data_IF_840912945627
#
_entry.id   IF_840912945627
#
_cell.length_a   1.000
_cell.length_b   1.000
_cell.length_c   1.000
_cell.angle_alpha   90.00
_cell.angle_beta   90.00
_cell.angle_gamma   90.00
#
_symmetry.space_group_name_H-M   'P 1'
#
loop_
_entity.id
_entity.type
_entity.pdbx_description
1 polymer ?
#
# COMPACT_ATOMS: atom_id res chain seq x y z
N UNK A 1 -4.34 8.30 -16.32
CA UNK A 1 -4.90 8.87 -17.60
C UNK A 1 -6.05 8.23 -17.31
N UNK A 2 -6.10 6.37 -17.12
CA UNK A 2 -7.71 6.33 -17.09
C UNK A 2 -8.33 5.42 -16.05
N UNK A 3 -7.57 6.28 -15.07
CA UNK A 3 -8.14 6.13 -13.41
C UNK A 3 -9.77 6.43 -13.32
N UNK A 4 -10.24 5.73 -13.00
CA UNK A 4 -11.81 6.08 -12.56
C UNK A 4 -12.95 5.78 -14.37
N UNK A 5 -12.26 5.05 -14.95
CA UNK A 5 -12.86 4.86 -16.19
C UNK A 5 -13.22 3.13 -16.05
N UNK A 6 -14.06 3.14 -16.27
CA UNK A 6 -15.39 1.38 -16.56
C UNK A 6 -14.03 0.26 -17.30
N UNK A 7 -14.41 -1.02 -16.67
CA UNK A 7 -13.68 -2.27 -17.14
C UNK A 7 -14.18 -2.20 -18.65
N UNK A 8 -15.35 -1.69 -18.90
CA UNK A 8 -16.21 -1.89 -20.05
C UNK A 8 -15.62 -1.06 -21.24
N UNK A 9 -15.40 0.66 -20.80
CA UNK A 9 -14.79 1.28 -21.56
C UNK A 9 -13.14 0.78 -21.55
N UNK A 10 -12.51 -0.03 -21.25
CA UNK A 10 -10.63 -0.09 -21.55
C UNK A 10 -10.88 -1.21 -21.78
N UNK A 11 -12.00 -2.34 -21.58
CA UNK A 11 -11.86 -3.52 -23.15
C UNK A 11 -12.22 -2.50 -24.74
N UNK A 12 -12.78 -1.77 -24.69
CA UNK A 12 -12.89 -0.84 -25.82
C UNK A 12 -12.06 -0.34 -26.44
N UNK A 13 -11.38 0.25 -25.27
CA UNK A 13 -10.65 1.44 -25.92
C UNK A 13 -8.88 0.71 -25.00
N UNK A 14 -8.22 -0.37 -25.04
CA UNK A 14 -7.15 -0.73 -24.39
C UNK A 14 -6.27 0.30 -24.24
N UNK A 15 -5.30 0.13 -23.27
CA UNK A 15 -4.22 1.32 -23.03
C UNK A 15 -3.13 0.76 -23.48
N UNK A 16 -2.13 0.52 -24.97
CA UNK A 16 -1.42 0.21 -25.26
C UNK A 16 0.19 0.83 -25.31
N UNK A 17 -0.22 2.21 -24.86
CA UNK A 17 1.14 2.84 -24.63
C UNK A 17 0.97 3.84 -23.58
N UNK A 18 1.97 4.84 -23.06
CA UNK A 18 2.07 5.44 -22.02
C UNK A 18 1.10 6.82 -22.96
N UNK A 19 0.15 6.98 -21.90
CA UNK A 19 -0.91 8.56 -22.89
C UNK A 19 -1.11 9.26 -21.43
N UNK A 20 -0.94 10.80 -21.96
CA UNK A 20 -1.82 11.12 -20.75
C UNK A 20 -3.21 12.57 -20.74
N UNK A 21 -3.12 13.26 -20.60
CA UNK A 21 -4.64 14.29 -20.77
C UNK A 21 -5.47 13.94 -20.24
N UNK A 22 -5.55 12.73 -19.36
CA UNK A 22 -6.91 12.02 -18.74
C UNK A 22 -7.59 12.78 -16.98
N UNK A 23 -7.85 11.99 -16.27
CA UNK A 23 -8.44 12.36 -15.62
C UNK A 23 -7.93 13.53 -14.66
N UNK A 24 -6.63 13.19 -14.30
CA UNK A 24 -5.96 14.43 -13.62
C UNK A 24 -5.22 15.66 -15.09
N UNK A 25 -5.37 15.52 -16.32
CA UNK A 25 -5.36 16.16 -17.21
C UNK A 25 -3.54 16.92 -17.20
N UNK A 26 -2.95 15.59 -16.58
CA UNK A 26 -1.23 15.45 -16.72
C UNK A 26 -0.41 14.84 -17.77
N UNK A 27 0.31 15.64 -18.28
CA UNK A 27 1.54 15.06 -19.72
C UNK A 27 1.54 12.96 -19.56
N UNK A 28 1.66 12.81 -20.50
CA UNK A 28 2.08 11.64 -20.77
C UNK A 28 3.49 10.86 -19.76
N UNK A 29 3.58 10.17 -19.24
CA UNK A 29 4.93 9.55 -18.37
C UNK A 29 4.84 10.54 -16.47
N UNK A 30 4.01 11.03 -16.86
CA UNK A 30 3.79 11.61 -15.08
C UNK A 30 3.28 10.75 -14.26
N UNK A 31 4.06 10.31 -12.97
CA UNK A 31 3.33 9.17 -12.20
C UNK A 31 2.80 10.33 -10.93
N UNK A 32 2.07 9.40 -10.19
CA UNK A 32 1.02 10.29 -9.01
C UNK A 32 1.98 9.81 -7.86
N UNK A 33 1.20 10.39 -6.31
CA UNK A 33 1.32 10.32 -5.15
C UNK A 33 1.35 8.71 -4.81
N UNK A 34 1.51 7.28 -5.69
CA UNK A 34 1.99 6.31 -5.27
C UNK A 34 3.49 5.87 -5.76
N UNK A 35 4.03 6.59 -6.66
CA UNK A 35 4.74 6.61 -7.02
C UNK A 35 5.80 7.91 -6.04
N UNK A 36 5.36 8.78 -6.27
CA UNK A 36 6.20 9.82 -4.94
C UNK A 36 5.99 9.66 -3.74
N UNK A 37 5.35 8.85 -2.99
CA UNK A 37 5.40 8.58 -1.59
C UNK A 37 6.51 7.25 -1.51
N UNK A 38 6.49 6.53 -2.87
CA UNK A 38 7.45 4.83 -2.84
C UNK A 38 8.78 5.29 -2.98
N UNK A 39 9.25 6.62 -4.00
CA UNK A 39 10.17 7.26 -4.01
C UNK A 39 11.05 7.97 -2.36
N UNK A 40 10.26 8.88 -1.86
CA UNK A 40 10.30 9.25 -0.78
C UNK A 40 10.81 8.09 0.54
N UNK A 41 9.68 7.11 0.93
CA UNK A 41 10.49 6.22 1.57
C UNK A 41 11.54 5.24 1.16
N UNK A 42 11.23 4.84 -0.36
CA UNK A 42 12.87 4.42 -0.83
C UNK A 42 14.01 4.96 -0.16
N UNK A 43 14.42 6.52 -0.63
CA UNK A 43 14.84 7.52 -0.42
C UNK A 43 15.55 7.11 0.98
N UNK A 44 14.48 7.05 1.97
CA UNK A 44 14.86 6.96 3.84
C UNK A 44 15.49 5.93 4.42
N UNK A 45 15.18 4.69 3.52
CA UNK A 45 15.43 3.93 3.62
C UNK A 45 17.03 3.39 2.89
N UNK A 46 17.64 4.20 2.18
CA UNK A 46 19.09 3.95 1.50
C UNK A 46 20.21 4.57 2.46
N UNK A 47 19.33 5.34 3.63
CA UNK A 47 20.43 5.77 5.08
C UNK A 47 20.10 4.75 6.49
N UNK A 48 19.73 3.79 6.45
CA UNK A 48 18.97 3.05 7.11
C UNK A 48 17.57 3.24 7.97
N UNK A 49 16.54 2.85 8.62
CA UNK A 49 15.22 3.17 9.24
C UNK A 49 15.24 3.93 9.91
N UNK A 50 14.90 5.29 9.55
CA UNK A 50 14.03 6.12 10.67
C UNK A 50 12.76 6.45 10.15
N UNK A 51 12.04 5.96 11.05
CA UNK A 51 10.36 6.85 10.84
C UNK A 51 10.29 8.15 11.19
N UNK A 52 10.93 9.14 11.50
CA UNK A 52 10.42 10.45 11.77
C UNK A 52 11.31 11.13 10.07
N UNK A 53 12.66 10.53 9.68
CA UNK A 53 12.46 11.17 8.33
C UNK A 53 11.96 10.33 6.86
N UNK A 54 11.75 9.18 7.68
CA UNK A 54 10.06 9.24 6.29
C UNK A 54 8.79 10.02 6.49
N UNK A 55 8.41 10.39 7.57
CA UNK A 55 7.51 11.36 7.94
C UNK A 55 7.75 12.86 7.33
N UNK A 56 8.96 12.94 7.58
CA UNK A 56 9.64 14.35 7.13
C UNK A 56 9.42 14.71 5.63
N UNK A 57 10.05 13.41 4.98
CA UNK A 57 9.75 13.00 3.47
C UNK A 57 8.59 13.34 2.66
N UNK A 58 7.70 12.51 3.39
CA UNK A 58 6.19 12.51 3.47
C UNK A 58 5.61 14.42 3.41
N UNK A 59 5.57 15.08 4.28
CA UNK A 59 5.91 16.41 4.69
C UNK A 59 5.91 16.91 3.12
N UNK A 60 7.20 17.00 2.92
CA UNK A 60 7.69 17.73 1.57
C UNK A 60 7.29 17.14 0.75
N UNK A 61 7.04 15.80 0.71
CA UNK A 61 6.29 16.08 -1.09
C UNK A 61 4.83 16.42 -0.68
N UNK A 62 3.85 16.33 0.38
CA UNK A 62 2.83 17.38 0.24
C UNK A 62 3.00 18.72 0.22
N UNK A 63 3.81 19.15 0.79
CA UNK A 63 3.91 20.58 0.78
C UNK A 63 4.80 21.77 0.28
N UNK A 64 6.31 20.43 -0.61
CA UNK A 64 7.15 21.50 -1.32
C UNK A 64 7.42 21.14 -2.59
N UNK A 65 5.94 19.64 -2.78
CA UNK A 65 6.58 18.73 -4.49
C UNK A 65 7.65 17.92 -4.68
N UNK A 66 8.29 17.59 -3.57
CA UNK A 66 9.49 16.85 -3.41
C UNK A 66 8.95 15.37 -3.88
N UNK A 67 9.80 14.99 -4.69
CA UNK A 67 9.44 13.28 -5.72
C UNK A 67 7.98 13.54 -6.36
N UNK A 68 7.97 14.83 -6.81
CA UNK A 68 6.97 14.71 -7.89
C UNK A 68 7.16 14.59 -9.20
N UNK A 69 6.78 14.51 -9.97
CA UNK A 69 7.30 14.30 -11.49
C UNK A 69 7.57 16.03 -12.40
N UNK A 70 6.80 17.08 -11.64
CA UNK A 70 7.15 18.43 -12.63
C UNK A 70 6.96 19.16 -11.17
N UNK A 71 7.13 19.27 -10.30
CA UNK A 71 6.87 19.91 -8.94
C UNK A 71 5.03 20.29 -8.27
N UNK A 72 4.37 19.66 -8.47
CA UNK A 72 3.06 19.59 -8.51
C UNK A 72 2.61 17.90 -7.87
N UNK A 73 1.85 18.34 -6.72
CA UNK A 73 1.13 17.71 -5.87
C UNK A 73 -0.14 17.41 -6.25
N UNK A 74 -0.46 15.86 -6.97
CA UNK A 74 -2.18 15.47 -7.12
C UNK A 74 -2.35 14.29 -7.26
N UNK A 75 -3.35 14.19 -6.74
CA UNK A 75 -4.08 12.53 -6.80
C UNK A 75 -3.81 12.17 -5.09
N UNK A 76 -3.81 13.15 -4.34
CA UNK A 76 -4.14 12.73 -2.91
C UNK A 76 -5.53 12.37 -2.51
N UNK A 77 -5.34 11.14 -1.33
CA UNK A 77 -6.27 10.25 -0.68
C UNK A 77 -6.63 11.28 0.61
N UNK A 78 -8.26 12.02 1.18
CA UNK A 78 -8.18 12.26 1.79
C UNK A 78 -7.85 12.13 3.02
N UNK A 79 -7.89 11.00 3.54
CA UNK A 79 -6.76 10.08 4.61
C UNK A 79 -5.41 10.54 4.80
N UNK A 80 -4.58 10.43 4.07
CA UNK A 80 -3.38 10.91 3.37
C UNK A 80 -3.12 12.10 3.93
N UNK A 81 -3.99 12.96 2.88
CA UNK A 81 -3.63 14.46 3.65
C UNK A 81 -4.08 14.93 4.94
N UNK A 82 -5.05 13.87 5.34
CA UNK A 82 -5.61 14.75 6.51
C UNK A 82 -4.12 14.49 7.95
N UNK A 83 -3.58 12.80 7.60
CA UNK A 83 -2.49 12.35 8.28
C UNK A 83 -0.94 13.10 7.93
N UNK A 84 -0.93 14.21 7.20
CA UNK A 84 0.13 14.08 6.62
C UNK A 84 0.47 15.58 7.37
N UNK A 85 -0.88 16.42 7.17
CA UNK A 85 -1.19 17.28 7.85
C UNK A 85 -0.83 17.43 9.67
N UNK A 86 -1.40 16.29 10.42
CA UNK A 86 -1.34 15.97 11.46
C UNK A 86 0.14 15.58 11.97
N UNK A 87 0.59 15.18 10.89
CA UNK A 87 2.58 14.99 11.50
C UNK A 87 3.24 16.26 11.92
N UNK A 88 2.82 17.28 11.25
CA UNK A 88 3.28 18.75 11.52
C UNK A 88 3.17 18.98 12.59
N UNK A 89 2.54 18.59 13.61
CA UNK A 89 1.98 19.10 15.06
C UNK A 89 2.19 17.44 16.06
N UNK A 90 2.10 16.59 15.28
CA UNK A 90 2.36 14.97 16.21
C UNK A 90 3.85 14.87 16.97
N UNK A 91 3.74 14.64 17.81
CA UNK A 91 5.10 13.84 18.64
C UNK A 91 5.42 12.61 18.62
N UNK A 92 4.50 11.90 17.97
CA UNK A 92 4.87 10.76 17.57
C UNK A 92 4.50 10.34 16.24
N UNK A 93 5.07 10.22 15.08
CA UNK A 93 4.73 10.03 13.50
C UNK A 93 3.57 8.80 13.60
N UNK A 94 2.96 7.96 14.29
CA UNK A 94 2.49 7.03 14.24
C UNK A 94 1.17 7.20 14.97
N UNK A 95 0.84 8.51 15.47
CA UNK A 95 -0.13 8.71 15.93
C UNK A 95 -1.21 9.80 14.66
N UNK A 96 -0.58 10.16 14.00
CA UNK A 96 -1.00 10.54 12.58
C UNK A 96 -2.05 10.49 11.68
N UNK A 97 -1.80 8.64 11.42
CA UNK A 97 -2.47 8.16 10.87
C UNK A 97 -3.62 7.78 11.30
N UNK A 98 -5.18 7.59 10.66
CA UNK A 98 -6.54 7.71 10.62
C UNK A 98 -6.68 5.97 11.22
N UNK A 99 -7.48 6.15 12.82
CA UNK A 99 -7.62 4.66 13.35
C UNK A 99 -9.08 4.36 12.79
N UNK A 100 -10.13 5.02 11.94
CA UNK A 100 -11.29 5.00 11.73
C UNK A 100 -11.17 3.94 10.85
N UNK A 101 -12.22 3.07 10.94
CA UNK A 101 -12.77 1.99 9.59
C UNK A 101 -13.19 2.92 8.20
N UNK A 102 -13.86 3.73 8.07
CA UNK A 102 -14.16 4.48 6.91
C UNK A 102 -12.26 5.05 6.06
N UNK A 103 -11.42 4.93 6.79
CA UNK A 103 -10.07 5.57 6.32
C UNK A 103 -9.84 4.75 5.96
N UNK A 104 -10.19 3.55 5.88
CA UNK A 104 -9.11 2.63 5.38
C UNK A 104 -8.91 2.40 3.65
N UNK A 105 -8.55 3.69 2.78
CA UNK A 105 -7.88 3.17 1.82
C UNK A 105 -7.00 2.77 1.65
N UNK A 106 -5.89 2.56 0.29
CA UNK A 106 -4.83 1.83 -0.13
C UNK A 106 -3.81 2.75 -0.24
N UNK A 107 -4.21 3.89 0.32
CA UNK A 107 -2.52 5.05 0.29
C UNK A 107 -1.58 4.77 1.48
N UNK A 108 -2.20 3.45 2.34
CA UNK A 108 -0.20 3.05 2.69
C UNK A 108 0.04 1.57 2.08
N UNK A 109 -0.97 1.12 1.48
CA UNK A 109 -0.08 -0.14 0.36
C UNK A 109 0.25 0.46 -0.77
N UNK A 110 -0.48 0.81 -1.35
CA UNK A 110 0.31 1.90 -2.94
C UNK A 110 1.73 2.02 -2.57
N UNK A 111 2.41 2.20 -1.56
CA UNK A 111 3.30 3.22 -0.97
C UNK A 111 4.35 2.14 -0.59
N UNK A 112 4.41 1.04 -0.06
CA UNK A 112 4.70 0.28 1.05
C UNK A 112 5.89 -0.61 0.41
N UNK A 113 6.44 -0.77 -0.78
CA UNK A 113 7.23 -1.87 -1.66
C UNK A 113 8.51 -1.57 -1.70
N UNK A 114 9.11 -0.31 -1.33
CA UNK A 114 10.51 -0.59 -1.04
C UNK A 114 10.82 -1.24 0.30
N UNK A 115 10.17 -1.48 1.20
CA UNK A 115 10.30 -2.18 2.10
C UNK A 115 10.99 -3.86 2.12
N UNK A 116 10.35 -4.05 0.97
CA UNK A 116 10.65 -5.67 0.59
C UNK A 116 12.06 -5.89 0.92
N UNK A 117 12.68 -5.03 -0.16
CA UNK A 117 13.79 -4.81 -0.33
C UNK A 117 15.26 -4.75 0.60
N UNK A 118 14.25 -3.86 1.77
CA UNK A 118 14.77 -3.65 2.67
C UNK A 118 14.39 -4.45 3.91
N UNK A 119 13.81 -5.07 4.35
CA UNK A 119 13.74 -5.92 5.11
C UNK A 119 13.69 -7.60 4.97
N UNK A 120 14.23 -7.67 3.99
CA UNK A 120 14.35 -9.79 3.27
C UNK A 120 15.28 -10.05 4.26
N UNK A 121 16.06 -9.72 4.94
CA UNK A 121 16.99 -9.95 6.15
C UNK A 121 16.88 -10.28 7.91
N UNK A 122 15.89 -9.65 7.98
CA UNK A 122 14.67 -8.72 9.10
C UNK A 122 13.68 -10.24 9.59
N UNK A 123 14.11 -10.39 10.97
CA UNK A 123 13.17 -11.37 11.40
C UNK A 123 11.94 -10.71 11.34
N UNK A 124 10.82 -11.58 11.58
CA UNK A 124 9.23 -11.55 10.85
C UNK A 124 9.05 -10.60 11.80
N UNK A 125 9.60 -10.42 12.96
CA UNK A 125 8.63 -9.64 13.99
C UNK A 125 9.21 -8.24 14.09
N UNK A 126 10.26 -8.01 13.45
CA UNK A 126 11.00 -6.97 13.32
C UNK A 126 10.45 -6.13 11.64
N UNK A 127 9.94 -7.15 10.59
CA UNK A 127 9.54 -6.32 9.35
C UNK A 127 8.23 -6.38 10.17
N UNK A 128 7.08 -7.09 11.12
CA UNK A 128 5.48 -6.62 11.01
C UNK A 128 5.81 -5.28 11.83
N UNK A 129 6.69 -5.12 12.75
CA UNK A 129 6.84 -3.51 13.85
C UNK A 129 6.92 -2.44 12.28
N UNK A 130 8.04 -2.20 11.58
CA UNK A 130 8.48 -1.50 11.11
C UNK A 130 7.54 -1.07 9.35
N UNK A 131 6.64 -2.52 8.95
CA UNK A 131 5.46 -2.27 8.39
C UNK A 131 3.72 -1.59 9.03
N UNK A 132 4.03 -1.70 9.89
CA UNK A 132 2.96 -1.14 10.70
C UNK A 132 3.32 0.20 11.52
N UNK A 133 4.24 0.69 11.41
CA UNK A 133 5.21 1.95 11.79
C UNK A 133 4.46 3.06 10.72
N UNK A 134 5.36 2.51 9.72
CA UNK A 134 5.14 2.88 8.02
C UNK A 134 3.86 3.22 7.73
N UNK A 135 3.13 2.21 7.81
CA UNK A 135 1.59 2.40 7.52
C UNK A 135 0.84 3.58 8.15
N UNK A 136 1.22 3.34 9.73
CA UNK A 136 0.52 4.49 10.39
C UNK A 136 0.97 5.70 10.50
N UNK A 137 1.91 6.01 9.81
CA UNK A 137 1.94 7.52 9.15
C UNK A 137 1.00 7.96 8.55
N UNK A 138 -0.20 7.54 8.12
CA UNK A 138 -1.45 7.85 7.41
C UNK A 138 -2.57 6.69 7.80
N UNK A 139 -2.41 5.58 7.96
CA UNK A 139 -3.64 4.78 8.25
C UNK A 139 -2.81 3.66 9.11
N UNK A 140 -3.51 3.53 10.13
CA UNK A 140 -3.25 2.96 11.41
C UNK A 140 -4.28 2.14 12.18
N UNK A 141 -5.31 2.20 10.46
CA UNK A 141 -6.48 0.94 11.69
C UNK A 141 -5.66 -0.48 11.32
N UNK A 142 -6.50 -1.47 12.26
CA UNK A 142 -5.68 -2.98 11.97
C UNK A 142 -5.98 -3.15 10.24
N UNK A 143 -7.09 -3.17 10.03
CA UNK A 143 -7.03 -3.58 8.20
C UNK A 143 -5.87 -3.04 7.28
N UNK A 144 -5.43 -1.50 7.18
CA UNK A 144 -4.58 -0.84 6.71
C UNK A 144 -3.41 -2.14 7.17
N UNK A 145 -3.02 -2.11 8.17
CA UNK A 145 -1.39 -2.42 8.92
C UNK A 145 -1.38 -3.89 8.20
N UNK A 146 -2.83 -4.64 8.57
CA UNK A 146 -2.79 -6.28 8.36
C UNK A 146 -2.41 -6.31 6.60
N UNK A 147 -2.85 -5.34 5.31
CA UNK A 147 -3.43 -5.39 4.46
C UNK A 147 -1.57 -5.26 3.88
N UNK A 148 -0.80 -4.23 4.44
CA UNK A 148 0.69 -3.90 4.63
C UNK A 148 1.11 -5.36 4.68
N UNK A 149 1.19 -5.49 6.03
CA UNK A 149 2.00 -6.48 6.47
C UNK A 149 1.70 -7.92 5.62
N UNK A 150 0.26 -8.46 5.18
CA UNK A 150 0.30 -9.21 4.30
C UNK A 150 1.21 -9.10 2.78
N UNK A 151 0.65 -7.72 2.46
CA UNK A 151 1.44 -7.61 1.13
C UNK A 151 3.23 -7.41 0.54
N UNK A 152 3.90 -7.16 2.06
CA UNK A 152 4.91 -7.53 1.94
C UNK A 152 5.72 -9.07 2.27
N UNK A 153 4.90 -10.06 2.67
CA UNK A 153 5.15 -11.27 3.20
C UNK A 153 4.92 -11.92 1.70
N UNK A 154 3.63 -11.37 1.30
CA UNK A 154 3.79 -12.37 -0.06
C UNK A 154 4.77 -11.55 -0.83
N UNK A 155 5.28 -10.70 -1.00
CA UNK A 155 6.20 -10.28 -2.13
C UNK A 155 7.60 -10.67 -1.87
N UNK A 156 7.88 -10.79 -0.22
CA UNK A 156 9.00 -11.78 -0.28
C UNK A 156 8.83 -12.94 -0.44
N UNK A 157 8.30 -13.79 -0.54
CA UNK A 157 7.58 -14.93 -0.65
C UNK A 157 7.48 -15.47 -2.21
N UNK A 158 7.07 -13.99 -2.82
CA UNK A 158 7.43 -14.51 -4.50
C UNK A 158 9.06 -14.51 -5.34
N UNK A 159 9.78 -13.87 -4.09
CA UNK A 159 10.88 -13.83 -4.53
C UNK A 159 11.98 -15.16 -4.23
N UNK A 160 10.98 -16.00 -3.24
CA UNK A 160 11.73 -17.37 -3.23
C UNK A 160 11.14 -18.48 -3.41
N UNK A 161 9.60 -17.89 -3.87
CA UNK A 161 9.07 -19.23 -4.61
C UNK A 161 9.46 -19.20 -5.82
N UNK A 162 8.99 -20.92 -6.27
CA UNK A 162 9.24 -21.25 -7.64
C UNK A 162 7.74 -20.62 -7.87
N UNK A 163 7.06 -20.35 -8.26
CA UNK A 163 5.72 -19.92 -8.78
C UNK A 163 4.64 -19.29 -7.78
N UNK A 164 3.83 -18.42 -8.39
CA UNK A 164 3.00 -17.14 -7.68
C UNK A 164 2.25 -17.96 -7.34
N UNK A 165 1.31 -19.11 -7.26
CA UNK A 165 0.73 -19.91 -6.45
C UNK A 165 1.43 -20.27 -5.66
N UNK A 166 2.60 -21.08 -5.23
CA UNK A 166 3.28 -20.92 -4.04
C UNK A 166 3.31 -20.31 -3.05
N UNK A 167 3.54 -18.52 -3.94
CA UNK A 167 4.03 -17.91 -2.72
C UNK A 167 2.61 -17.24 -2.31
N UNK A 168 1.35 -17.42 -2.79
CA UNK A 168 0.15 -17.14 -2.20
C UNK A 168 -0.07 -18.05 -1.30
N UNK A 169 0.33 -19.37 -1.41
CA UNK A 169 -0.33 -20.22 -0.52
C UNK A 169 0.90 -20.20 0.75
N UNK A 170 2.24 -20.40 0.40
CA UNK A 170 3.10 -19.93 1.76
C UNK A 170 2.48 -18.58 2.40
N UNK A 171 2.02 -17.29 1.46
CA UNK A 171 1.82 -16.58 2.37
C UNK A 171 0.73 -16.91 3.43
N UNK A 172 -0.60 -17.30 2.95
CA UNK A 172 -1.99 -17.50 3.16
C UNK A 172 -1.64 -18.22 4.88
N UNK A 173 -0.58 -19.50 4.72
CA UNK A 173 -0.36 -20.84 5.42
C UNK A 173 0.43 -19.61 6.52
N UNK A 174 1.30 -18.74 6.29
CA UNK A 174 1.51 -17.61 7.67
C UNK A 174 0.72 -16.91 8.12
N UNK A 175 0.07 -15.94 7.56
CA UNK A 175 -0.99 -15.47 8.15
C UNK A 175 -1.89 -16.23 9.12
N UNK A 176 -2.59 -16.94 8.62
CA UNK A 176 -3.29 -18.01 9.45
C UNK A 176 -2.67 -18.23 10.82
N UNK A 177 -1.06 -18.80 10.86
CA UNK A 177 -0.32 -18.92 12.09
C UNK A 177 -0.16 -17.25 13.06
N UNK A 178 0.30 -16.54 12.18
CA UNK A 178 0.52 -14.87 12.43
C UNK A 178 -1.15 -14.52 13.17
N UNK A 179 -2.30 -14.38 12.56
CA UNK A 179 -3.43 -14.17 13.05
C UNK A 179 -3.71 -14.79 14.81
N UNK A 180 -3.48 -16.00 14.85
CA UNK A 180 -3.84 -16.80 15.89
C UNK A 180 -2.92 -16.53 16.84
N UNK A 181 -1.34 -15.95 16.73
CA UNK A 181 -0.62 -15.26 17.99
C UNK A 181 -1.15 -13.69 18.07
N UNK A 182 -1.45 -12.87 17.68
CA UNK A 182 -1.61 -11.53 17.35
C UNK A 182 -3.39 -11.11 17.27
N UNK A 183 -4.34 -11.74 18.37
CA UNK A 183 -5.04 -10.71 18.65
C UNK A 183 -5.59 -9.80 18.56
N UNK A 184 -4.75 -8.47 18.36
CA UNK A 184 -5.48 -7.28 17.81
C UNK A 184 -6.17 -7.08 16.60
N UNK A 185 -5.99 -8.10 15.96
CA UNK A 185 -6.62 -8.61 14.33
C UNK A 185 -7.85 -9.37 14.67
N UNK A 186 -7.84 -9.97 15.52
CA UNK A 186 -8.69 -10.95 15.83
C UNK A 186 -10.49 -10.66 14.91
N UNK A 187 -10.84 -8.91 14.72
CA UNK A 187 -12.22 -8.56 14.30
C UNK A 187 -11.77 -8.30 13.22
N UNK A 188 -10.75 -8.45 11.92
CA UNK A 188 -10.28 -8.46 10.87
C UNK A 188 -10.79 -10.01 10.18
N UNK A 189 -10.22 -10.82 11.33
CA UNK A 189 -9.75 -12.33 9.93
C UNK A 189 -11.32 -12.62 9.18
N UNK A 190 -12.49 -12.14 9.59
CA UNK A 190 -13.57 -12.28 8.57
C UNK A 190 -13.55 -11.94 7.13
N UNK A 191 -12.86 -10.53 7.41
CA UNK A 191 -12.31 -9.46 6.40
C UNK A 191 -11.54 -10.31 5.07
N UNK A 192 -10.71 -10.84 5.87
CA UNK A 192 -9.42 -11.25 4.92
C UNK A 192 -9.94 -13.08 4.53
N UNK A 193 -10.73 -13.54 4.94
CA UNK A 193 -11.47 -14.67 4.71
C UNK A 193 -10.95 -15.54 3.37
N UNK A 194 -11.34 -14.14 2.10
CA UNK A 194 -11.04 -14.75 1.02
C UNK A 194 -10.26 -14.70 0.19
N UNK A 195 -9.16 -13.85 0.87
CA UNK A 195 -7.79 -13.99 0.46
C UNK A 195 -7.16 -15.15 1.07
N UNK A 196 -7.36 -15.47 2.17
CA UNK A 196 -6.53 -16.87 3.24
C UNK A 196 -7.07 -18.26 2.63
N UNK A 197 -8.25 -18.24 1.78
CA UNK A 197 -9.21 -19.22 1.61
C UNK A 197 -8.49 -20.57 0.24
N UNK A 198 -7.70 -19.49 -0.18
CA UNK A 198 -6.95 -19.88 -1.76
C UNK A 198 -7.74 -19.66 -3.19
N UNK A 199 -8.89 -19.03 -2.62
CA UNK A 199 -9.97 -19.43 -3.81
C UNK A 199 -9.68 -17.86 -4.91
N UNK A 200 -8.42 -16.56 -4.43
CA UNK A 200 -8.24 -15.88 -5.72
C UNK A 200 -7.26 -16.64 -6.89
N UNK A 201 -7.02 -17.29 -6.89
CA UNK A 201 -6.21 -17.93 -8.14
C UNK A 201 -7.41 -19.01 -8.86
N UNK A 202 -8.66 -18.68 -8.48
CA UNK A 202 -9.84 -19.50 -9.48
C UNK A 202 -10.89 -18.38 -9.94
N UNK A 203 -10.68 -16.71 -9.61
CA UNK A 203 -11.51 -15.83 -9.29
C UNK A 203 -11.20 -15.46 -11.01
N UNK A 204 -12.30 -15.30 -11.69
CA UNK A 204 -12.58 -14.31 -13.00
C UNK A 204 -12.17 -12.96 -12.72
N UNK A 205 -11.68 -12.14 -13.77
CA UNK A 205 -11.11 -10.83 -13.71
C UNK A 205 -12.54 -9.96 -13.11
N UNK A 206 -13.89 -10.06 -13.61
CA UNK A 206 -14.84 -9.68 -12.89
C UNK A 206 -15.18 -10.07 -12.03
N UNK A 207 -14.91 -11.34 -10.74
CA UNK A 207 -14.90 -11.66 -9.55
C UNK A 207 -14.09 -10.45 -8.47
N UNK A 208 -13.09 -9.88 -8.83
CA UNK A 208 -12.09 -9.16 -8.32
C UNK A 208 -12.85 -7.61 -8.27
N UNK A 209 -12.36 -6.87 -7.01
CA UNK A 209 -12.63 -5.33 -7.16
C UNK A 209 -11.44 -5.22 -7.13
N UNK A 210 -11.63 -3.54 -8.05
CA UNK A 210 -10.95 -2.31 -8.14
C UNK A 210 -10.95 -1.06 -7.60
N UNK A 211 -11.27 -0.93 -6.40
CA UNK A 211 -11.68 0.29 -6.26
C UNK A 211 -10.51 0.74 -5.04
N UNK A 212 -10.54 2.08 -4.72
CA UNK A 212 -9.60 2.54 -3.73
C UNK A 212 -9.71 1.92 -2.22
N UNK A 213 -10.67 1.19 -2.07
CA UNK A 213 -10.66 -0.07 -0.54
C UNK A 213 -9.19 -0.46 -0.81
N UNK A 214 -8.91 -0.66 0.55
CA UNK A 214 -7.34 -1.59 0.30
C UNK A 214 -7.39 -2.83 0.78
N UNK A 215 -8.57 -3.78 0.33
CA UNK A 215 -9.28 -4.93 0.55
C UNK A 215 -9.01 -5.61 -0.88
N UNK A 216 -9.58 -4.38 -1.40
CA UNK A 216 -9.89 -4.28 -3.12
C UNK A 216 -8.64 -4.16 -3.99
N UNK A 217 -7.88 -3.46 -3.30
CA UNK A 217 -6.66 -3.07 -3.68
C UNK A 217 -5.40 -4.18 -3.36
N UNK A 218 -5.64 -4.79 -2.41
CA UNK A 218 -5.06 -6.09 -1.97
C UNK A 218 -5.03 -6.89 -2.77
N UNK A 219 -6.31 -7.66 -2.85
CA UNK A 219 -6.81 -9.10 -3.88
C UNK A 219 -6.38 -8.49 -5.34
N UNK A 220 -6.47 -7.48 -5.98
CA UNK A 220 -5.82 -7.14 -7.11
C UNK A 220 -4.47 -6.85 -7.76
N UNK A 221 -3.98 -6.78 -6.58
CA UNK A 221 -2.14 -7.17 -6.23
C UNK A 221 -1.87 -8.45 -6.50
N UNK A 222 -2.59 -9.69 -5.44
CA UNK A 222 -2.08 -10.71 -5.86
C UNK A 222 -2.11 -11.66 -6.97
#
# INVERSE_FOLDING_TARGET
AVEFKSREYLQKNPVTDMIGYGTYNMPPGTFSDDSSMMFCLAESLCNGYNLNDVSEKFQMWMHEGYWTANGEVFDVGLSTRKAINRLRVEKNPIDAGSKEEIDNGNGALMRILPLVVYLKDFSIHERCKIVKEVSSLTHAHPRSILSCIYYIEFALNVLDAESLEEAYLNTNFWLKLFLEANSEYTEEVPLFERIMNGSLIHLEENDIQSTGYVLDSLEASI
#
